data_IF_847489027756
#
_entry.id   IF_847489027756
#
_cell.length_a   1.000
_cell.length_b   1.000
_cell.length_c   1.000
_cell.angle_alpha   90.00
_cell.angle_beta   90.00
_cell.angle_gamma   90.00
#
_symmetry.space_group_name_H-M   'P 1'
#
loop_
_entity.id
_entity.type
_entity.pdbx_description
1 polymer ?
#
# COMPACT_ATOMS: atom_id res chain seq x y z
N UNK A 1 28.89 -6.37 -8.63
CA UNK A 1 29.67 -6.14 -10.41
C UNK A 1 28.35 -6.08 -10.85
N UNK A 2 28.40 -5.24 -11.73
CA UNK A 2 26.85 -4.87 -12.50
C UNK A 2 27.38 -5.58 -14.25
N UNK A 3 26.61 -7.03 -14.80
CA UNK A 3 26.50 -7.52 -15.91
C UNK A 3 26.20 -6.58 -17.25
N UNK A 4 27.00 -6.62 -18.16
CA UNK A 4 27.18 -5.64 -19.18
C UNK A 4 25.88 -6.04 -20.04
N UNK A 5 25.21 -4.68 -20.21
CA UNK A 5 24.15 -4.87 -21.43
C UNK A 5 24.60 -5.44 -22.67
N UNK A 6 24.31 -6.68 -22.90
CA UNK A 6 24.87 -7.27 -24.53
C UNK A 6 23.82 -6.72 -25.59
N UNK A 7 23.76 -7.14 -26.89
CA UNK A 7 23.45 -7.38 -27.86
C UNK A 7 23.06 -8.83 -28.00
N UNK A 8 21.40 -9.19 -27.73
CA UNK A 8 21.17 -10.89 -27.38
C UNK A 8 19.77 -10.43 -28.11
N UNK A 9 19.32 -11.62 -27.36
CA UNK A 9 17.28 -12.29 -27.83
C UNK A 9 16.34 -11.64 -27.02
N UNK A 10 17.10 -11.11 -25.60
CA UNK A 10 16.67 -10.16 -24.69
C UNK A 10 17.16 -8.53 -25.15
N UNK A 11 15.99 -7.72 -25.76
CA UNK A 11 15.90 -6.22 -25.49
C UNK A 11 16.93 -5.74 -24.70
N UNK A 12 17.63 -4.71 -25.46
CA UNK A 12 19.04 -3.62 -24.09
C UNK A 12 17.43 -2.83 -22.93
N UNK A 13 16.64 -2.55 -23.43
CA UNK A 13 15.42 -1.76 -22.17
C UNK A 13 15.40 -3.18 -21.38
N UNK A 14 14.83 -4.18 -21.62
CA UNK A 14 14.26 -5.06 -20.73
C UNK A 14 15.68 -5.52 -19.54
N UNK A 15 16.89 -5.87 -20.58
CA UNK A 15 17.76 -5.73 -19.69
C UNK A 15 17.95 -4.44 -18.55
N UNK A 16 18.10 -3.95 -19.41
CA UNK A 16 18.06 -2.43 -18.55
C UNK A 16 17.12 -2.60 -17.10
N UNK A 17 16.04 -2.60 -17.11
CA UNK A 17 14.62 -2.79 -16.70
C UNK A 17 15.02 -3.58 -15.49
N UNK A 18 15.60 -4.93 -15.50
CA UNK A 18 16.00 -6.29 -15.01
C UNK A 18 16.97 -5.73 -13.60
N UNK A 19 18.16 -4.98 -14.36
CA UNK A 19 19.53 -4.43 -13.73
C UNK A 19 18.85 -2.93 -12.58
N UNK A 20 18.19 -2.42 -13.21
CA UNK A 20 17.72 -1.18 -12.36
C UNK A 20 16.33 -1.77 -11.38
N UNK A 21 15.59 -2.79 -11.21
CA UNK A 21 15.14 -3.10 -10.63
C UNK A 21 15.74 -3.66 -9.14
N UNK A 22 16.65 -4.85 -9.82
CA UNK A 22 17.51 -5.79 -8.82
C UNK A 22 18.36 -3.96 -7.56
N UNK A 23 18.75 -2.98 -8.92
CA UNK A 23 19.95 -1.70 -7.69
C UNK A 23 18.92 -1.04 -7.24
N UNK A 24 17.38 -1.14 -7.31
CA UNK A 24 16.61 0.14 -6.60
C UNK A 24 16.17 -1.21 -5.48
N UNK A 25 15.63 -2.38 -5.30
CA UNK A 25 15.73 -3.43 -4.20
C UNK A 25 16.90 -3.42 -3.18
N UNK A 26 18.15 -3.09 -4.02
CA UNK A 26 19.18 -2.76 -2.69
C UNK A 26 19.92 -1.88 -2.15
N UNK A 27 19.53 -0.13 -2.86
CA UNK A 27 20.15 0.24 -2.33
C UNK A 27 19.22 1.72 -2.73
N UNK A 28 18.03 1.87 -2.67
CA UNK A 28 17.15 2.86 -2.75
C UNK A 28 16.09 2.74 -1.78
N UNK A 29 15.79 3.68 -1.01
CA UNK A 29 14.21 3.69 0.00
C UNK A 29 12.87 3.94 -1.01
N UNK A 30 11.88 4.02 -1.00
CA UNK A 30 10.70 4.76 -1.16
C UNK A 30 10.89 6.60 -0.95
N UNK A 31 10.88 7.10 -2.15
CA UNK A 31 10.92 8.24 -2.18
C UNK A 31 11.99 8.99 -2.84
N UNK A 32 13.48 7.64 -2.96
CA UNK A 32 14.35 7.94 -3.36
C UNK A 32 14.65 8.69 -4.64
N UNK A 33 15.30 9.57 -5.28
CA UNK A 33 15.70 10.00 -6.74
C UNK A 33 16.33 8.95 -7.24
N UNK A 34 15.97 8.36 -8.55
CA UNK A 34 17.23 7.59 -9.19
C UNK A 34 17.87 8.75 -9.85
N UNK A 35 19.29 8.26 -10.33
CA UNK A 35 19.98 9.02 -11.71
C UNK A 35 19.35 9.52 -12.69
N UNK A 36 19.52 10.49 -12.82
CA UNK A 36 19.11 10.85 -14.30
C UNK A 36 19.29 10.13 -15.46
N UNK A 37 18.42 10.84 -16.43
CA UNK A 37 18.09 9.35 -17.54
C UNK A 37 19.96 9.33 -18.25
N UNK A 38 20.90 10.69 -18.39
CA UNK A 38 22.06 11.20 -18.95
C UNK A 38 22.95 9.80 -17.97
N UNK A 39 22.76 9.88 -17.06
CA UNK A 39 23.69 9.59 -15.99
C UNK A 39 23.83 7.87 -16.03
N UNK A 40 22.60 7.27 -16.15
CA UNK A 40 22.01 6.10 -16.50
C UNK A 40 22.90 5.81 -17.74
N UNK A 41 22.52 6.50 -19.45
CA UNK A 41 23.09 6.61 -20.39
C UNK A 41 24.91 6.13 -20.45
N UNK A 42 25.49 7.13 -19.01
CA UNK A 42 26.66 6.92 -18.81
C UNK A 42 27.11 6.02 -18.51
N UNK A 43 26.60 5.32 -17.26
CA UNK A 43 26.79 4.11 -16.39
C UNK A 43 26.40 2.72 -17.54
N UNK A 44 25.58 2.61 -17.99
CA UNK A 44 25.02 1.41 -18.67
C UNK A 44 25.68 1.10 -20.11
N UNK A 45 25.95 2.20 -20.96
CA UNK A 45 26.32 2.82 -21.92
C UNK A 45 25.38 1.60 -22.61
N UNK A 46 24.23 2.64 -22.87
CA UNK A 46 23.65 2.18 -23.85
C UNK A 46 22.15 4.00 -24.20
N UNK A 47 21.64 3.76 -25.04
CA UNK A 47 20.94 5.00 -25.65
C UNK A 47 19.91 5.75 -25.14
N UNK A 48 19.48 6.97 -25.01
CA UNK A 48 18.99 7.78 -23.94
C UNK A 48 17.49 6.67 -24.00
N UNK A 49 17.30 6.45 -25.56
CA UNK A 49 15.64 5.96 -25.44
C UNK A 49 15.92 4.75 -25.13
N UNK A 50 17.06 4.03 -25.06
CA UNK A 50 16.65 2.60 -24.01
C UNK A 50 16.14 2.80 -22.89
N UNK A 51 17.10 4.20 -22.30
CA UNK A 51 17.18 4.74 -20.22
C UNK A 51 15.48 4.51 -20.33
N UNK A 52 14.75 5.33 -21.48
CA UNK A 52 13.45 6.08 -21.30
C UNK A 52 12.56 5.26 -21.27
N UNK A 53 12.52 3.85 -22.30
CA UNK A 53 11.94 2.95 -22.23
C UNK A 53 11.63 2.16 -20.84
N UNK A 54 13.08 1.51 -20.45
CA UNK A 54 13.16 1.05 -19.38
C UNK A 54 12.69 1.71 -18.12
N UNK A 55 12.95 2.95 -17.72
CA UNK A 55 11.99 3.68 -16.84
C UNK A 55 10.75 3.83 -17.27
N UNK A 56 10.15 4.32 -18.16
CA UNK A 56 8.95 4.11 -18.62
C UNK A 56 7.95 2.45 -18.29
N UNK A 57 8.72 1.75 -18.64
CA UNK A 57 8.14 0.22 -18.09
C UNK A 57 8.23 0.30 -17.04
N UNK A 58 9.11 0.83 -16.09
CA UNK A 58 8.78 0.40 -14.62
C UNK A 58 8.32 1.47 -13.78
N UNK A 59 7.87 2.64 -14.37
CA UNK A 59 6.73 3.13 -14.08
C UNK A 59 5.66 2.97 -14.44
N UNK A 60 5.32 2.55 -15.36
CA UNK A 60 3.76 1.42 -15.87
C UNK A 60 3.96 0.05 -15.02
N UNK A 61 5.29 -0.45 -14.21
CA UNK A 61 4.64 -1.34 -13.41
C UNK A 61 4.55 -1.05 -11.74
N UNK A 62 4.38 0.57 -11.73
CA UNK A 62 4.29 1.09 -10.45
C UNK A 62 5.93 1.13 -9.47
N UNK A 63 6.98 0.62 -9.92
CA UNK A 63 7.90 0.66 -9.15
C UNK A 63 8.86 2.21 -9.43
N UNK A 64 8.43 2.68 -10.05
CA UNK A 64 9.10 4.49 -9.99
C UNK A 64 7.85 5.30 -10.49
N UNK A 65 7.93 6.39 -9.53
CA UNK A 65 7.12 7.60 -10.12
C UNK A 65 7.82 8.66 -10.89
N UNK A 66 7.16 9.51 -11.51
CA UNK A 66 7.64 10.78 -12.39
C UNK A 66 7.21 12.03 -11.64
N UNK A 67 7.59 12.88 -11.44
CA UNK A 67 7.33 14.61 -10.66
C UNK A 67 8.21 15.36 -12.01
N UNK A 68 7.11 16.24 -12.18
CA UNK A 68 7.29 16.96 -13.63
C UNK A 68 8.54 17.67 -12.92
N UNK A 69 9.33 18.54 -13.39
CA UNK A 69 10.44 19.22 -12.89
C UNK A 69 11.54 18.69 -12.04
N UNK A 70 11.18 17.79 -11.40
CA UNK A 70 11.90 17.06 -9.96
C UNK A 70 12.70 16.07 -10.89
N UNK A 71 12.37 15.00 -11.27
CA UNK A 71 12.87 13.91 -11.97
C UNK A 71 12.08 12.79 -11.62
N UNK A 72 12.76 11.53 -11.53
CA UNK A 72 12.24 9.61 -11.27
C UNK A 72 12.19 9.65 -10.08
N UNK A 73 11.68 9.40 -9.07
CA UNK A 73 11.72 8.22 -7.87
C UNK A 73 10.95 6.99 -7.74
N UNK A 74 12.09 6.47 -6.78
CA UNK A 74 11.18 5.39 -6.10
C UNK A 74 9.79 5.43 -5.74
N UNK A 75 8.65 4.89 -6.35
CA UNK A 75 7.71 4.27 -5.74
C UNK A 75 6.98 3.84 -4.94
N UNK A 76 6.50 4.34 -3.87
CA UNK A 76 5.73 3.31 -2.63
C UNK A 76 5.64 1.72 -3.23
N UNK A 77 6.26 0.84 -2.51
CA UNK A 77 6.06 -0.58 -3.17
C UNK A 77 4.35 -0.44 -2.90
N UNK A 78 4.00 -0.99 -3.92
CA UNK A 78 2.48 -1.44 -3.96
C UNK A 78 2.12 -2.54 -2.61
N UNK A 79 1.20 -1.69 -2.13
CA UNK A 79 0.87 -2.93 -1.04
C UNK A 79 -0.16 -3.49 -1.67
N UNK A 80 0.91 -4.68 -1.34
CA UNK A 80 0.05 -6.17 -1.70
C UNK A 80 -0.56 -6.36 -0.45
N UNK A 81 -1.38 -5.78 -0.18
CA UNK A 81 -1.91 -5.97 1.27
C UNK A 81 -2.79 -7.48 0.62
N UNK A 82 -1.45 -8.22 1.56
CA UNK A 82 -1.67 -9.62 1.76
C UNK A 82 -2.86 -9.96 2.72
N UNK A 83 -3.84 -10.31 2.67
CA UNK A 83 -5.16 -10.78 3.63
C UNK A 83 -3.76 -11.60 4.87
N UNK A 84 -2.95 -10.78 5.69
CA UNK A 84 -3.01 -11.68 7.21
C UNK A 84 -3.77 -10.78 8.06
N UNK A 85 -3.82 -11.49 8.79
CA UNK A 85 -4.23 -11.31 10.36
C UNK A 85 -3.75 -9.97 11.21
N UNK A 86 -2.95 -9.30 10.37
CA UNK A 86 -2.09 -8.18 10.48
C UNK A 86 -2.67 -7.00 10.31
N UNK A 87 -3.05 -6.17 11.20
CA UNK A 87 -3.99 -4.93 10.83
C UNK A 87 -2.18 -3.85 9.74
N UNK A 88 -3.37 -3.09 9.21
CA UNK A 88 -3.02 -2.05 8.09
C UNK A 88 -1.28 -1.29 8.92
N UNK A 89 -1.44 -1.22 10.38
CA UNK A 89 -0.70 -0.27 11.44
C UNK A 89 0.70 -0.80 11.71
N UNK A 90 0.32 -2.11 11.20
CA UNK A 90 1.69 -3.21 11.77
C UNK A 90 2.31 -3.78 10.48
N UNK A 91 1.79 -3.72 9.45
CA UNK A 91 2.23 -3.79 8.16
C UNK A 91 3.09 -2.13 7.40
N UNK A 92 2.43 -1.13 7.70
CA UNK A 92 3.26 -0.01 7.85
C UNK A 92 4.40 0.08 8.70
N UNK A 93 4.05 -0.26 9.81
CA UNK A 93 5.56 -0.30 10.84
C UNK A 93 6.20 -1.35 10.11
N UNK A 94 6.28 -2.75 9.96
CA UNK A 94 6.98 -3.29 8.90
C UNK A 94 7.93 -2.77 8.40
N UNK A 95 7.34 -1.78 7.62
CA UNK A 95 7.94 -0.85 6.13
C UNK A 95 8.42 0.31 6.82
N UNK A 96 8.45 0.48 8.26
CA UNK A 96 9.10 2.06 8.40
C UNK A 96 8.33 2.98 7.88
N UNK A 97 7.10 3.41 7.51
CA UNK A 97 6.11 3.89 7.17
C UNK A 97 5.14 4.54 8.47
N UNK A 98 4.73 5.92 8.59
CA UNK A 98 3.64 6.08 9.28
C UNK A 98 2.29 6.04 8.98
N UNK A 99 1.58 5.04 10.07
CA UNK A 99 -0.03 4.99 9.36
C UNK A 99 -0.67 6.04 10.41
N UNK A 100 -1.31 6.32 9.23
CA UNK A 100 -2.80 7.46 9.65
C UNK A 100 -3.90 7.15 9.15
N UNK A 101 -5.14 7.78 8.98
CA UNK A 101 -6.33 7.60 8.83
C UNK A 101 -6.72 8.84 8.36
N UNK A 102 -7.45 9.09 7.37
CA UNK A 102 -8.58 10.08 7.43
C UNK A 102 -10.43 9.24 7.36
N UNK A 103 -10.88 9.81 8.25
CA UNK A 103 -12.15 9.13 8.54
C UNK A 103 -13.05 9.56 7.32
N UNK A 104 -13.96 8.55 6.44
CA UNK A 104 -14.68 9.31 4.96
C UNK A 104 -16.41 9.09 5.50
N UNK A 105 -16.60 7.85 6.37
CA UNK A 105 -17.62 8.03 7.07
C UNK A 105 -17.70 6.87 8.32
N UNK A 106 -18.60 7.50 9.54
CA UNK A 106 -18.62 6.60 10.38
C UNK A 106 -20.24 7.20 11.10
N UNK A 107 -20.75 5.90 10.86
CA UNK A 107 -21.93 5.87 11.41
C UNK A 107 -22.36 4.37 12.13
N UNK A 108 -23.97 4.85 12.75
CA UNK A 108 -24.30 3.36 13.01
C UNK A 108 -25.71 3.49 12.36
N UNK A 109 -25.86 2.43 11.59
CA UNK A 109 -26.81 2.46 10.90
C UNK A 109 -27.34 0.63 10.62
N UNK A 110 -28.29 0.47 9.94
CA UNK A 110 -28.79 -1.25 9.35
C UNK A 110 -27.73 -1.75 8.42
N UNK A 111 -27.22 -2.65 8.84
CA UNK A 111 -26.10 -3.10 7.82
C UNK A 111 -26.91 -3.68 6.30
N UNK A 112 -25.94 -3.81 5.05
CA UNK A 112 -26.59 -5.15 4.19
C UNK A 112 -27.08 -6.10 4.56
N UNK A 113 -27.65 -7.26 4.19
CA UNK A 113 -28.45 -8.44 4.11
C UNK A 113 -27.17 -9.59 4.66
N UNK A 114 -25.72 -9.18 4.04
CA UNK A 114 -24.77 -10.27 4.39
C UNK A 114 -23.80 -9.80 5.43
N UNK A 115 -23.75 -8.58 5.73
CA UNK A 115 -23.27 -8.26 7.07
C UNK A 115 -24.47 -9.36 7.90
N UNK A 116 -25.84 -8.60 7.99
CA UNK A 116 -26.60 -9.25 9.45
C UNK A 116 -26.30 -10.76 9.17
N UNK A 117 -26.34 -11.57 7.90
CA UNK A 117 -26.31 -12.92 8.04
C UNK A 117 -24.99 -13.10 8.88
N UNK A 118 -23.77 -12.49 8.28
CA UNK A 118 -22.56 -12.53 8.83
C UNK A 118 -22.45 -12.56 10.35
N UNK A 119 -23.11 -11.67 10.86
CA UNK A 119 -22.70 -11.54 12.19
C UNK A 119 -24.17 -12.05 13.03
N UNK A 120 -25.17 -12.93 12.09
CA UNK A 120 -25.70 -13.63 12.95
C UNK A 120 -26.89 -12.70 13.80
N UNK A 121 -27.23 -11.49 13.12
CA UNK A 121 -28.05 -10.46 13.54
C UNK A 121 -29.47 -10.58 12.65
N UNK A 122 -30.53 -9.61 13.41
CA UNK A 122 -31.38 -8.90 12.43
C UNK A 122 -31.10 -7.78 11.30
N UNK A 123 -31.59 -7.53 10.13
CA UNK A 123 -31.34 -6.99 9.18
C UNK A 123 -31.55 -5.31 9.78
N UNK A 124 -32.83 -4.98 10.68
CA UNK A 124 -33.23 -4.22 11.34
C UNK A 124 -32.41 -3.52 12.39
N UNK A 125 -31.26 -4.73 13.33
CA UNK A 125 -30.60 -4.14 13.90
C UNK A 125 -29.16 -3.56 13.39
N UNK A 126 -28.52 -2.68 14.25
CA UNK A 126 -27.52 -1.29 13.60
C UNK A 126 -26.12 -1.69 14.15
N UNK A 127 -25.75 -1.71 13.32
CA UNK A 127 -24.09 -2.08 13.57
C UNK A 127 -23.21 -0.66 13.30
N UNK A 128 -22.14 -0.71 13.42
CA UNK A 128 -21.32 0.56 13.06
C UNK A 128 -20.52 0.18 11.72
N UNK A 129 -20.49 1.02 11.00
CA UNK A 129 -20.31 1.39 9.61
C UNK A 129 -18.57 2.04 9.90
N UNK A 130 -18.32 1.75 9.28
CA UNK A 130 -16.05 2.86 9.42
C UNK A 130 -15.30 3.25 7.84
N UNK A 131 -15.51 3.82 7.55
CA UNK A 131 -14.84 4.02 6.41
C UNK A 131 -13.44 4.90 6.01
N UNK A 132 -12.29 4.36 6.18
CA UNK A 132 -11.16 5.10 6.02
C UNK A 132 -10.64 5.24 5.08
N UNK A 133 -10.07 6.65 4.69
CA UNK A 133 -8.74 6.28 3.62
C UNK A 133 -7.55 6.34 4.89
N UNK A 134 -6.97 5.24 4.03
CA UNK A 134 -5.77 4.51 4.82
C UNK A 134 -4.47 5.53 4.32
N UNK A 135 -3.44 5.91 5.36
CA UNK A 135 -2.15 6.84 4.52
C UNK A 135 -1.29 6.27 5.68
N UNK A 136 -0.09 6.48 4.75
CA UNK A 136 1.30 6.31 5.08
C UNK A 136 2.32 7.39 4.55
N UNK A 137 2.92 7.89 5.67
CA UNK A 137 3.65 9.16 5.58
C UNK A 137 2.85 9.95 5.37
N UNK A 138 1.79 10.01 5.02
CA UNK A 138 0.49 11.09 4.38
C UNK A 138 0.06 11.13 3.08
N UNK A 139 0.71 9.71 2.59
CA UNK A 139 0.12 9.47 1.10
C UNK A 139 -0.76 8.67 1.35
N UNK A 140 -2.22 8.90 -0.09
CA UNK A 140 -3.17 7.47 0.28
C UNK A 140 -2.91 6.32 -0.53
N UNK A 141 -3.04 5.33 0.47
CA UNK A 141 -2.67 4.06 0.20
C UNK A 141 -4.03 3.22 -0.33
N UNK A 142 -4.87 3.00 0.52
CA UNK A 142 -6.31 2.31 0.64
C UNK A 142 -7.22 2.88 1.54
N UNK A 143 -8.53 2.96 0.75
CA UNK A 143 -9.53 2.54 1.55
C UNK A 143 -10.22 1.30 2.15
N UNK A 144 -10.49 1.18 3.48
CA UNK A 144 -11.17 0.05 3.98
C UNK A 144 -12.65 0.74 4.50
N UNK A 145 -13.41 0.10 4.41
CA UNK A 145 -14.74 -0.04 4.46
C UNK A 145 -15.43 -1.55 5.19
N UNK A 146 -15.45 -0.90 6.26
CA UNK A 146 -15.33 -2.34 7.68
C UNK A 146 -16.37 -1.90 8.39
N UNK A 147 -17.16 -3.30 8.34
CA UNK A 147 -18.42 -3.49 9.75
C UNK A 147 -18.29 -4.00 11.07
N UNK A 148 -19.07 -3.48 11.98
CA UNK A 148 -18.01 -4.17 13.37
C UNK A 148 -19.87 -4.11 14.25
N UNK A 149 -19.89 -4.71 14.79
CA UNK A 149 -21.24 -5.53 15.42
C UNK A 149 -21.17 -4.50 16.53
N UNK A 150 -22.51 -3.63 16.69
CA UNK A 150 -22.35 -2.54 17.82
C UNK A 150 -22.67 -3.73 18.91
N UNK A 151 -23.36 -4.61 18.90
CA UNK A 151 -23.54 -4.94 20.82
C UNK A 151 -22.28 -5.54 20.73
N UNK A 152 -21.14 -5.91 20.45
CA UNK A 152 -19.65 -5.85 20.96
C UNK A 152 -19.04 -5.06 21.11
N UNK A 153 -19.05 -4.45 20.33
CA UNK A 153 -18.33 -2.54 20.35
C UNK A 153 -19.18 -1.28 20.78
N UNK A 154 -19.50 -1.20 21.79
CA UNK A 154 -20.66 -0.63 21.79
C UNK A 154 -20.43 0.75 21.80
N UNK A 155 -18.56 0.88 22.38
CA UNK A 155 -18.77 2.50 22.19
C UNK A 155 -17.38 2.58 20.97
N UNK A 156 -17.60 2.07 20.15
CA UNK A 156 -16.30 2.11 19.16
C UNK A 156 -15.87 3.33 18.74
N UNK A 157 -17.05 3.99 18.17
CA UNK A 157 -16.63 5.26 17.55
C UNK A 157 -16.75 6.74 18.79
N UNK A 158 -16.04 5.90 19.91
CA UNK A 158 -15.68 6.77 21.32
C UNK A 158 -14.47 7.09 21.50
N UNK A 159 -13.62 6.03 20.81
CA UNK A 159 -12.31 5.55 20.83
C UNK A 159 -11.76 6.34 19.63
N UNK A 160 -10.23 6.31 19.58
CA UNK A 160 -9.84 6.53 18.56
C UNK A 160 -9.25 5.26 17.29
N UNK A 161 -10.18 5.69 16.58
CA UNK A 161 -10.38 4.74 15.18
C UNK A 161 -10.19 5.43 14.34
N UNK A 162 -8.82 6.81 14.31
CA UNK A 162 -7.92 7.07 13.65
C UNK A 162 -6.39 6.16 13.18
N UNK A 163 -6.12 5.97 14.35
CA UNK A 163 -5.38 4.19 14.21
C UNK A 163 -5.47 2.96 13.93
N UNK A 164 -5.04 1.92 14.54
CA UNK A 164 -5.17 0.19 14.84
C UNK A 164 -6.78 0.24 15.40
N UNK A 165 -7.62 -0.10 14.81
CA UNK A 165 -8.82 -0.42 15.24
C UNK A 165 -8.45 -1.47 15.85
N UNK A 166 -7.41 -2.54 15.00
CA UNK A 166 -7.60 -4.05 15.58
C UNK A 166 -6.55 -3.98 17.28
N UNK A 167 -6.09 -3.20 17.35
CA UNK A 167 -5.34 -2.58 18.49
C UNK A 167 -6.21 -2.23 19.94
N UNK A 168 -7.20 -1.54 19.20
CA UNK A 168 -8.00 -1.21 20.12
C UNK A 168 -9.41 -1.83 20.38
N UNK A 169 -10.04 -2.95 19.28
CA UNK A 169 -10.87 -4.11 19.69
C UNK A 169 -9.97 -5.09 20.90
N UNK A 170 -8.67 -5.48 20.57
CA UNK A 170 -7.59 -6.43 21.30
C UNK A 170 -7.60 -5.41 22.90
N UNK A 171 -7.37 -4.23 22.74
CA UNK A 171 -7.27 -3.66 24.41
C UNK A 171 -7.91 -3.63 25.20
N UNK A 172 -9.45 -3.01 24.45
CA UNK A 172 -10.78 -2.23 25.21
C UNK A 172 -11.79 -3.27 25.15
N UNK A 173 -11.55 -4.17 24.23
CA UNK A 173 -12.93 -5.41 24.34
C UNK A 173 -13.19 -6.76 24.03
N UNK A 174 -11.30 -7.05 24.39
CA UNK A 174 -10.73 -8.74 24.14
C UNK A 174 -10.71 -9.03 23.18
N UNK A 175 -10.78 -8.58 22.23
CA UNK A 175 -11.52 -9.43 20.73
C UNK A 175 -10.40 -9.50 19.78
N UNK A 176 -9.82 -10.57 19.77
CA UNK A 176 -8.84 -11.09 18.83
C UNK A 176 -9.26 -11.27 17.02
N UNK A 177 -8.73 -11.00 16.29
CA UNK A 177 -8.90 -11.45 14.70
C UNK A 177 -8.17 -13.25 14.76
N UNK A 178 -9.23 -13.64 14.52
CA UNK A 178 -8.22 -15.33 14.66
C UNK A 178 -8.43 -15.81 13.35
N UNK A 179 -9.20 -15.57 12.13
CA UNK A 179 -9.61 -16.02 10.91
C UNK A 179 -10.20 -15.32 10.44
N UNK A 180 -10.02 -15.06 8.92
CA UNK A 180 -10.50 -14.40 7.63
C UNK A 180 -11.26 -15.21 6.73
N UNK A 181 -11.93 -14.76 5.83
CA UNK A 181 -12.66 -15.58 4.58
C UNK A 181 -12.17 -14.38 3.53
N UNK A 182 -12.13 -15.61 2.35
CA UNK A 182 -12.20 -14.24 1.57
C UNK A 182 -12.91 -14.93 0.25
#
# INVERSE_FOLDING_TARGET
>A
MTLPIADGPVPKHEQLRSLLESRIAAEFSPGDPLPGERALEDEYGVSRITVRRAIGDLVAAGRLRRVRGKGTFVAPAPLVSRLHLASFSDEMRAQRVEASSRILLCERTAPPEEVAQFFGTAATDTHIRLRRLRLGDGEPYAVDDAWYNATLVPDLLENDVYHSVYTLLEKHYGLGVTEAEQ
#
